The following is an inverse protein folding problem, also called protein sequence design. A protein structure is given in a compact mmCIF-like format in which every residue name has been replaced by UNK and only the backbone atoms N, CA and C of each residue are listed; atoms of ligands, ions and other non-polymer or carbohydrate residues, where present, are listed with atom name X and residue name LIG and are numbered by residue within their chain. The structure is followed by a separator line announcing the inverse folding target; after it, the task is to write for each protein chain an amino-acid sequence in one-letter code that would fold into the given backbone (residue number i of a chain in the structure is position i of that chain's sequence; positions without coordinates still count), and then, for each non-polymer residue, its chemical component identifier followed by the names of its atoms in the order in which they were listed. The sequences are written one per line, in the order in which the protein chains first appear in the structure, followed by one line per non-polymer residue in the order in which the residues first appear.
data_IF_341793133882
#
_entry.id   IF_341793133882
#
_cell.length_a   1.000
_cell.length_b   1.000
_cell.length_c   1.000
_cell.angle_alpha   90.00
_cell.angle_beta   90.00
_cell.angle_gamma   90.00
#
_symmetry.space_group_name_H-M   'P 1'
#
loop_
_entity.id
_entity.type
_entity.pdbx_description
1 polymer ?
#
# COMPACT_ATOMS: atom_id res chain seq x y z
N UNK A 1 5.62 9.04 7.20
CA UNK A 1 5.07 7.97 7.52
C UNK A 1 6.09 6.33 7.72
N UNK A 2 6.10 5.77 8.76
CA UNK A 2 7.19 4.80 9.43
C UNK A 2 6.66 3.39 8.93
N UNK A 3 7.49 2.70 8.50
CA UNK A 3 7.06 1.24 8.34
C UNK A 3 6.22 0.75 9.23
N UNK A 4 6.32 0.82 10.30
CA UNK A 4 5.24 0.18 11.47
C UNK A 4 4.04 0.93 11.72
N UNK A 5 3.55 1.94 10.93
CA UNK A 5 2.41 2.54 10.96
C UNK A 5 1.86 1.79 9.76
N UNK A 6 2.28 1.48 8.44
CA UNK A 6 1.54 0.69 7.67
C UNK A 6 1.14 -0.66 8.28
N UNK A 7 2.29 -1.55 8.91
CA UNK A 7 2.29 -2.32 10.01
C UNK A 7 0.43 -2.46 10.72
N UNK A 8 0.07 -0.97 11.60
CA UNK A 8 -1.25 -0.95 11.94
C UNK A 8 -2.11 -1.12 11.64
N UNK A 9 -2.02 -0.46 9.66
CA UNK A 9 -3.11 -0.45 9.13
C UNK A 9 -3.05 -1.36 8.53
N UNK A 10 -2.33 -2.86 8.55
CA UNK A 10 -2.48 -3.62 7.72
C UNK A 10 -3.63 -4.69 7.89
N UNK A 11 -3.75 -5.23 8.96
CA UNK A 11 -4.73 -5.40 9.25
C UNK A 11 -6.49 -5.16 8.37
N UNK A 12 -6.53 -3.66 8.38
CA UNK A 12 -7.64 -3.00 7.74
C UNK A 12 -8.12 -3.20 5.98
N UNK A 13 -6.32 -3.20 5.60
CA UNK A 13 -5.80 -3.61 4.61
C UNK A 13 -6.17 -4.46 3.79
N UNK A 14 -5.70 -5.68 4.86
CA UNK A 14 -6.10 -7.48 4.15
C UNK A 14 -7.72 -7.60 4.36
N UNK A 15 -8.36 -6.43 4.95
CA UNK A 15 -9.88 -7.46 5.71
C UNK A 15 -10.67 -6.44 4.02
N UNK A 16 -10.01 -5.31 3.47
CA UNK A 16 -11.00 -4.17 2.97
C UNK A 16 -10.72 -4.30 1.50
N UNK A 17 -9.30 -4.61 1.08
CA UNK A 17 -8.68 -4.23 -0.77
C UNK A 17 -9.04 -5.40 -0.87
N UNK A 18 -10.10 -5.44 -1.92
CA UNK A 18 -10.49 -6.02 -3.36
C UNK A 18 -9.55 -6.36 -3.90
N UNK A 19 -9.64 -7.68 -4.90
CA UNK A 19 -8.28 -8.13 -5.73
C UNK A 19 -8.14 -6.95 -6.88
N UNK A 20 -9.09 -6.30 -7.55
CA UNK A 20 -8.67 -5.27 -7.91
C UNK A 20 -8.02 -4.44 -7.54
N UNK A 21 -7.98 -3.73 -6.29
CA UNK A 21 -7.36 -2.53 -5.62
C UNK A 21 -6.16 -3.23 -5.56
N UNK A 22 -6.11 -4.43 -5.18
CA UNK A 22 -4.40 -5.19 -4.83
C UNK A 22 -3.35 -4.77 -6.48
N UNK A 23 -4.11 -5.42 -7.41
CA UNK A 23 -3.84 -5.24 -8.44
C UNK A 23 -3.40 -3.73 -9.27
N UNK A 24 -4.23 -2.99 -9.06
CA UNK A 24 -4.08 -1.53 -8.86
C UNK A 24 -2.71 -0.97 -8.26
N UNK A 25 -2.59 -1.49 -6.88
CA UNK A 25 -1.94 -0.81 -5.92
C UNK A 25 0.05 -1.45 -6.29
N UNK A 26 -0.24 -2.49 -6.76
CA UNK A 26 0.83 -3.40 -7.45
C UNK A 26 1.16 -2.52 -8.92
N UNK A 27 0.22 -2.70 -9.84
CA UNK A 27 1.00 -2.01 -10.89
C UNK A 27 1.48 -0.42 -10.37
N UNK A 28 0.92 -0.11 -9.62
CA UNK A 28 1.21 1.57 -8.96
C UNK A 28 2.40 1.63 -8.61
N UNK A 29 2.95 0.78 -8.23
CA UNK A 29 4.26 0.74 -7.04
C UNK A 29 4.93 0.31 -7.91
N UNK A 30 4.55 -0.28 -8.73
CA UNK A 30 5.63 -0.95 -9.80
C UNK A 30 5.96 0.49 -11.05
N UNK A 31 5.26 1.08 -11.50
CA UNK A 31 5.18 2.60 -12.13
C UNK A 31 5.46 3.55 -11.47
N UNK A 32 6.00 3.93 -9.78
CA UNK A 32 6.51 4.44 -9.16
C UNK A 32 7.88 4.47 -9.57
N UNK A 33 9.03 5.59 -9.18
CA UNK A 33 10.14 5.91 -9.50
C UNK A 33 10.89 6.39 -8.22
N UNK A 34 11.82 5.84 -7.55
CA UNK A 34 11.65 4.78 -8.17
C UNK A 34 10.64 3.62 -8.08
N UNK A 35 10.70 2.60 -8.59
CA UNK A 35 10.01 1.53 -8.52
C UNK A 35 10.42 0.25 -7.37
N UNK A 36 8.97 0.36 -6.45
CA UNK A 36 9.26 -0.23 -5.51
C UNK A 36 9.19 -1.43 -5.60
N UNK A 37 8.16 -1.84 -6.52
CA UNK A 37 8.05 -3.40 -6.89
C UNK A 37 8.79 -4.04 -8.45
N UNK A 38 9.64 -5.12 -8.15
CA UNK A 38 10.16 -5.08 -9.45
C UNK A 38 9.30 -6.12 -10.18
N UNK A 39 8.96 -6.63 -11.25
CA UNK A 39 7.62 -7.40 -11.98
C UNK A 39 7.61 -8.93 -11.79
N UNK A 40 8.88 -9.40 -11.18
CA UNK A 40 8.84 -10.73 -10.62
C UNK A 40 8.79 -10.87 -9.46
N UNK A 41 8.81 -9.78 -8.18
CA UNK A 41 7.68 -9.69 -6.86
C UNK A 41 6.48 -9.07 -7.25
N UNK A 42 6.00 -8.50 -8.05
CA UNK A 42 3.93 -8.54 -8.36
C UNK A 42 4.16 -9.76 -8.72
N UNK A 43 4.41 -10.19 -9.53
CA UNK A 43 4.23 -11.55 -10.65
C UNK A 43 3.81 -12.85 -9.09
N UNK A 44 4.97 -12.77 -8.13
CA UNK A 44 4.94 -13.72 -7.30
C UNK A 44 3.32 -13.58 -6.01
N UNK A 45 3.28 -12.20 -6.25
CA UNK A 45 1.95 -11.84 -5.23
C UNK A 45 0.58 -12.00 -5.79
N UNK A 46 0.47 -11.84 -7.26
CA UNK A 46 -0.24 -12.07 -8.26
C UNK A 46 -0.73 -13.33 -8.32
N UNK A 47 0.07 -14.09 -8.94
CA UNK A 47 -0.08 -15.79 -9.15
C UNK A 47 -0.14 -16.87 -7.67
N UNK A 48 0.48 -16.56 -6.57
CA UNK A 48 0.16 -16.90 -5.65
C UNK A 48 -1.03 -17.63 -5.53
N UNK A 49 -0.95 -18.91 -5.35
CA UNK A 49 -2.30 -19.98 -4.93
C UNK A 49 -2.52 -19.62 -3.34
N UNK A 50 -2.90 -18.31 -2.84
CA UNK A 50 -3.40 -17.85 -1.66
C UNK A 50 -4.78 -17.02 -1.74
N UNK A 51 -4.94 -16.98 -0.56
CA UNK A 51 -6.45 -16.46 -0.19
C UNK A 51 -6.13 -14.85 -0.54
N UNK A 52 -7.09 -14.01 -1.11
CA UNK A 52 -6.93 -12.70 -1.02
C UNK A 52 -5.92 -11.94 -0.07
N UNK A 53 -6.36 -12.05 1.65
CA UNK A 53 -6.09 -11.65 2.68
C UNK A 53 -4.67 -11.65 2.32
N UNK A 54 -3.73 -13.21 2.84
CA UNK A 54 -2.64 -13.69 2.30
C UNK A 54 -1.44 -12.58 1.37
N UNK A 55 -2.50 -12.68 0.56
CA UNK A 55 -1.23 -11.74 -0.44
C UNK A 55 -1.50 -10.34 -0.56
N UNK A 56 -2.62 -9.40 0.20
CA UNK A 56 -2.25 -7.89 0.67
C UNK A 56 -1.35 -8.00 1.70
N UNK A 57 -1.46 -9.00 2.44
CA UNK A 57 -0.12 -8.82 3.85
C UNK A 57 1.04 -9.25 3.16
N UNK A 58 1.45 -10.23 2.36
CA UNK A 58 2.47 -10.15 1.31
C UNK A 58 3.14 -9.01 0.79
N UNK A 59 1.85 -8.66 -0.12
CA UNK A 59 2.08 -6.70 -0.52
C UNK A 59 2.60 -6.01 0.76
N UNK A 60 1.96 -5.41 1.75
CA UNK A 60 2.20 -4.89 3.03
C UNK A 60 3.97 -5.31 3.18
N UNK A 61 3.90 -6.73 3.90
CA UNK A 61 4.95 -7.12 4.19
C UNK A 61 6.54 -6.55 3.26
N UNK A 62 6.22 -6.81 2.13
CA UNK A 62 7.43 -6.83 1.10
C UNK A 62 7.65 -4.99 0.80
N UNK A 63 6.60 -3.98 0.73
CA UNK A 63 6.88 -2.85 0.96
C UNK A 63 7.37 -2.52 2.27
N UNK A 64 7.20 -2.77 3.30
CA UNK A 64 7.65 -2.61 4.78
C UNK A 64 8.97 -3.09 4.76
N UNK A 65 9.33 -4.56 4.07
CA UNK A 65 10.57 -4.57 4.62
C UNK A 65 11.94 -3.53 3.19
N UNK A 66 10.68 -2.45 2.34
CA UNK A 66 11.73 -1.74 2.11
C UNK A 66 11.68 -0.64 2.04
N UNK A 67 11.19 -0.14 3.59
CA UNK A 67 11.41 1.02 4.26
C UNK A 67 10.08 2.03 3.90
N UNK A 68 10.61 3.41 4.70
CA UNK A 68 9.63 4.20 5.28
C UNK A 68 8.90 4.99 3.46
N UNK A 69 10.01 5.07 2.41
CA UNK A 69 9.46 5.50 1.09
C UNK A 69 8.31 4.91 0.89
N UNK A 70 8.54 3.44 0.39
CA UNK A 70 7.33 2.61 -0.15
C UNK A 70 6.64 2.88 0.61
N UNK A 71 6.51 2.67 1.91
CA UNK A 71 5.26 2.36 2.74
C UNK A 71 4.62 3.68 2.34
N UNK A 72 4.91 5.04 2.00
CA UNK A 72 3.81 6.12 1.89
C UNK A 72 3.79 5.95 0.68
N UNK A 73 4.55 5.90 -0.31
CA UNK A 73 4.21 5.38 -2.00
C UNK A 73 2.79 4.54 -1.98
N UNK A 74 3.11 3.18 -1.10
CA UNK A 74 1.63 2.72 -1.39
C UNK A 74 0.48 2.76 -0.93
N UNK A 75 0.56 3.66 0.09
CA UNK A 75 -0.33 4.41 0.81
C UNK A 75 -0.80 5.81 -0.38
N UNK A 76 -0.15 6.69 -0.42
CA UNK A 76 -0.28 7.59 -1.54
C UNK A 76 -1.36 6.94 -2.75
N UNK A 77 -0.65 6.16 -3.55
CA UNK A 77 -1.64 5.07 -4.12
C UNK A 77 -3.26 4.68 -3.72
N UNK A 78 -3.10 3.81 -2.60
CA UNK A 78 -4.51 3.15 -2.33
C UNK A 78 -5.26 4.68 -1.85
N UNK A 79 -4.86 5.73 -1.49
CA UNK A 79 -5.76 7.00 -1.38
C UNK A 79 -6.30 7.19 -2.92
N UNK A 80 -5.08 7.13 -3.87
CA UNK A 80 -5.77 7.61 -5.07
C UNK A 80 -6.79 6.58 -5.90
N UNK A 81 -6.42 5.57 -5.46
CA UNK A 81 -7.62 4.10 -5.88
C UNK A 81 -9.03 4.16 -4.75
N UNK A 82 -8.84 3.94 -4.04
CA UNK A 82 -9.65 4.17 -3.57
C UNK A 82 -10.13 4.81 -1.82
N UNK A 83 -9.92 6.10 -2.45
CA UNK A 83 -10.15 6.96 -0.96
C UNK A 83 -10.87 6.75 0.18
N UNK A 84 -12.07 5.95 0.15
CA UNK A 84 -13.36 5.32 1.00
C UNK A 84 -12.37 4.40 1.97
N UNK A 85 -11.92 3.60 1.65
CA UNK A 85 -10.86 2.37 2.01
C UNK A 85 -9.41 3.18 2.69
N UNK A 86 -8.98 4.56 2.60
CA UNK A 86 -8.21 5.19 3.69
C UNK A 86 -8.74 6.14 4.74
N UNK A 87 -9.81 6.79 3.95
CA UNK A 87 -10.70 7.89 4.89
C UNK A 87 -11.06 6.90 6.22
N UNK A 88 -11.40 5.51 6.69
CA UNK A 88 -11.60 4.76 7.73
C UNK A 88 -10.02 4.51 8.25
N UNK A 89 -9.20 4.53 7.33
CA UNK A 89 -8.09 4.01 8.77
C UNK A 89 -8.00 4.86 9.96
N UNK A 90 -7.54 4.37 10.97
CA UNK A 90 -7.50 5.07 12.06
C UNK A 90 -7.13 6.82 12.19
N UNK A 91 -7.54 7.56 12.42
CA UNK A 91 -7.41 8.55 12.90
C UNK A 91 -5.77 9.82 12.54
N UNK A 92 -5.31 8.53 13.91
CA UNK A 92 -3.85 8.82 13.54
C UNK A 92 -2.79 8.50 12.42
N UNK A 93 -3.20 7.59 11.88
CA UNK A 93 -2.72 7.29 10.23
C UNK A 93 -2.71 7.87 9.63
N UNK A 94 -4.01 8.62 9.71
CA UNK A 94 -4.47 9.90 8.47
C UNK A 94 -4.09 11.21 8.88
N UNK A 95 -3.61 11.55 9.94
CA UNK A 95 -3.42 12.92 10.62
C UNK A 95 -1.81 13.06 9.77
N UNK A 96 -1.10 11.67 9.82
CA UNK A 96 0.55 11.73 9.14
C UNK A 96 -0.02 11.57 7.87
N UNK A 97 -0.59 10.92 7.33
CA UNK A 97 -0.53 11.21 5.45
C UNK A 97 -1.26 12.49 5.08
N UNK A 98 -1.91 13.50 5.39
CA UNK A 98 -1.91 14.60 5.12
C UNK A 98 -1.17 15.74 5.56
N UNK A 99 -0.32 15.42 6.37
CA UNK A 99 1.11 16.31 6.50
C UNK A 99 2.23 16.13 5.67
N UNK A 100 1.93 14.86 5.23
CA UNK A 100 3.64 14.63 3.91
C UNK A 100 2.65 14.68 2.40
N UNK A 101 1.43 14.67 2.15
CA UNK A 101 0.79 14.97 1.04
C UNK A 101 0.94 16.69 0.47
N UNK A 102 0.94 17.58 1.57
CA UNK A 102 1.19 19.10 1.57
C UNK A 102 2.63 19.41 1.46
N UNK A 103 3.60 18.17 0.79
CA UNK A 103 5.00 18.64 0.64
C UNK A 103 5.07 18.93 -0.97
N UNK A 104 4.52 17.99 -1.63
CA UNK A 104 4.50 17.88 -2.97
C UNK A 104 2.77 18.15 -3.70
N UNK A 105 2.54 19.86 -3.36
CA UNK A 105 1.25 19.64 -4.68
C UNK A 105 1.59 19.45 -5.90
N UNK A 106 0.74 18.65 -6.59
CA UNK A 106 0.84 18.39 -7.87
C UNK A 106 0.86 20.11 -8.61
#
# INVERSE_FOLDING_TARGET
LSADELSKVRLELIARVSEAVLKDVIDGLRSSNPPVLTGREANQILQANQVQEDRVGQLVDMVYNKGDVASVLMISILEQKDKHLTEKLDPEVKMNFKLQNNIFPC
#
